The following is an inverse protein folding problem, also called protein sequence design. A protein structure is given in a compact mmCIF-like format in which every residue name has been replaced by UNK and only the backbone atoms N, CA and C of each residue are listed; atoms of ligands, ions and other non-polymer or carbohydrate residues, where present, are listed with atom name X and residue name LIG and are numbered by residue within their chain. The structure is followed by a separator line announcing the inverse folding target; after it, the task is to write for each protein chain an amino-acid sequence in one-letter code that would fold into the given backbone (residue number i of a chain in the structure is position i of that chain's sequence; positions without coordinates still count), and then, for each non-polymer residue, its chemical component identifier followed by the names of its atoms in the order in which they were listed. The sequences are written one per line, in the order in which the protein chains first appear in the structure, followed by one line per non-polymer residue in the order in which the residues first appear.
data_IF_173371958579
#
_entry.id   IF_173371958579
#
_cell.length_a   1.000
_cell.length_b   1.000
_cell.length_c   1.000
_cell.angle_alpha   90.00
_cell.angle_beta   90.00
_cell.angle_gamma   90.00
#
_symmetry.space_group_name_H-M   'P 1'
#
loop_
_entity.id
_entity.type
_entity.pdbx_description
1 polymer ?
#
# COMPACT_ATOMS: atom_id res chain seq x y z
N UNK A 1 29.54 49.58 -2.53
CA UNK A 1 30.04 48.75 -2.15
C UNK A 1 30.00 49.46 -0.54
N UNK A 2 30.39 47.99 0.46
CA UNK A 2 30.70 46.70 0.05
C UNK A 2 29.89 45.72 1.16
N UNK A 3 30.52 44.74 1.59
CA UNK A 3 30.47 43.14 0.67
C UNK A 3 29.79 42.10 1.36
N UNK A 4 29.67 40.89 1.22
CA UNK A 4 29.38 39.76 1.19
C UNK A 4 30.80 39.74 2.52
N UNK A 5 30.48 38.54 3.49
CA UNK A 5 30.88 37.16 3.34
C UNK A 5 29.96 35.96 3.33
N UNK A 6 29.88 35.01 2.99
CA UNK A 6 31.16 33.86 2.58
C UNK A 6 30.44 32.92 4.01
N UNK A 7 30.14 31.69 4.29
CA UNK A 7 31.22 30.40 4.28
C UNK A 7 29.85 29.72 4.11
N UNK A 8 29.80 28.89 3.38
CA UNK A 8 29.24 27.32 3.66
C UNK A 8 30.15 26.43 4.44
N UNK A 9 30.39 25.25 4.82
CA UNK A 9 30.71 24.22 4.59
C UNK A 9 30.53 23.56 5.99
N UNK A 10 29.84 22.19 6.07
CA UNK A 10 29.61 21.10 6.50
C UNK A 10 28.72 21.20 8.20
N UNK A 11 27.50 20.71 7.87
CA UNK A 11 27.48 19.09 8.73
C UNK A 11 26.26 19.20 8.10
N UNK A 12 25.99 17.75 7.13
CA UNK A 12 25.63 17.25 6.56
C UNK A 12 25.59 15.86 7.70
N UNK A 13 24.52 15.28 8.31
CA UNK A 13 24.47 14.01 8.45
C UNK A 13 23.22 14.01 9.97
N UNK A 14 22.06 13.83 9.87
CA UNK A 14 21.07 13.16 11.26
C UNK A 14 20.18 14.10 10.67
N UNK A 15 19.03 13.54 10.48
CA UNK A 15 18.04 13.34 11.31
C UNK A 15 17.26 12.50 10.40
N UNK A 16 16.57 11.09 11.38
CA UNK A 16 15.38 10.13 10.60
C UNK A 16 14.29 11.06 10.90
N UNK A 17 12.75 11.59 10.09
CA UNK A 17 11.87 11.95 10.60
C UNK A 17 10.58 10.88 11.35
N UNK A 18 10.89 11.09 12.57
CA UNK A 18 9.88 10.52 13.49
C UNK A 18 8.40 11.57 13.38
N UNK A 19 7.34 10.68 12.68
CA UNK A 19 6.45 11.23 12.73
C UNK A 19 5.18 11.66 13.87
N UNK A 20 4.82 12.39 14.46
CA UNK A 20 4.66 12.84 15.76
C UNK A 20 3.16 12.76 15.57
N UNK A 21 1.88 11.95 15.93
CA UNK A 21 0.81 11.69 15.57
C UNK A 21 -0.47 12.66 16.55
N UNK A 22 -1.60 12.43 16.51
CA UNK A 22 -2.99 13.46 16.52
C UNK A 22 -3.30 12.79 17.25
N UNK A 23 -3.66 12.88 18.51
CA UNK A 23 -4.35 12.55 19.56
C UNK A 23 -6.04 12.16 19.92
N UNK A 24 -6.04 10.78 19.63
CA UNK A 24 -6.92 10.09 20.16
C UNK A 24 -6.65 8.89 20.71
N UNK A 25 -6.89 8.59 22.35
CA UNK A 25 -6.27 7.44 22.91
C UNK A 25 -4.63 7.59 22.79
N UNK A 26 -3.31 8.22 23.66
CA UNK A 26 -2.03 8.89 23.53
C UNK A 26 -1.65 7.38 23.09
N UNK A 27 -1.92 5.91 22.81
CA UNK A 27 -1.05 4.88 22.99
C UNK A 27 -1.22 4.57 21.48
N UNK A 28 -0.73 4.30 19.89
CA UNK A 28 -1.01 3.47 19.30
C UNK A 28 -1.60 2.03 18.98
N UNK A 29 -2.64 1.49 18.08
CA UNK A 29 -2.48 0.14 18.16
C UNK A 29 -1.46 -0.90 17.78
N UNK A 30 -0.13 0.11 17.16
CA UNK A 30 0.73 -0.86 16.70
C UNK A 30 2.08 0.63 16.84
N UNK A 31 3.34 -0.34 17.17
CA UNK A 31 4.51 0.63 17.46
C UNK A 31 5.39 -0.21 16.83
N UNK A 32 6.34 0.08 15.81
CA UNK A 32 7.39 -0.92 15.51
C UNK A 32 8.33 0.26 15.36
N UNK A 33 9.52 -0.30 16.53
CA UNK A 33 11.09 0.76 16.70
C UNK A 33 11.79 -0.03 16.41
N UNK A 34 12.51 0.60 14.81
CA UNK A 34 13.80 -0.24 14.44
C UNK A 34 14.07 -1.56 14.56
N UNK A 35 12.73 -2.02 14.23
CA UNK A 35 12.55 -3.51 13.76
C UNK A 35 13.82 -4.20 12.81
N UNK A 36 14.60 -5.09 13.43
CA UNK A 36 15.56 -5.99 12.64
C UNK A 36 14.97 -7.41 12.51
N UNK A 37 15.28 -8.40 11.32
CA UNK A 37 14.72 -9.78 11.53
C UNK A 37 15.53 -10.27 10.25
N UNK A 38 16.14 -11.59 10.84
CA UNK A 38 17.24 -12.35 10.18
C UNK A 38 16.78 -13.78 10.44
N UNK A 39 17.21 -14.63 8.92
CA UNK A 39 17.31 -15.37 8.87
C UNK A 39 18.58 -16.11 8.07
N UNK A 40 18.74 -16.55 8.89
CA UNK A 40 20.50 -17.18 8.78
C UNK A 40 21.31 -15.96 8.60
N UNK A 41 22.32 -15.67 7.39
CA UNK A 41 22.76 -14.66 7.09
C UNK A 41 21.80 -13.75 6.36
N UNK A 42 20.84 -13.66 6.13
CA UNK A 42 19.55 -12.93 5.70
C UNK A 42 18.78 -11.63 6.18
N UNK A 43 19.17 -10.44 5.82
CA UNK A 43 18.80 -9.50 6.73
C UNK A 43 17.70 -9.10 6.12
N UNK A 44 16.30 -9.49 6.61
CA UNK A 44 15.27 -9.24 5.64
C UNK A 44 14.14 -8.36 6.14
N UNK A 45 14.48 -7.75 6.82
CA UNK A 45 13.98 -6.41 7.72
C UNK A 45 15.02 -5.80 8.80
N UNK A 46 14.98 -4.76 8.10
CA UNK A 46 16.76 -3.52 7.80
C UNK A 46 16.30 -2.28 9.14
N UNK A 47 15.63 -2.36 10.11
CA UNK A 47 14.85 -1.05 10.64
C UNK A 47 14.07 -0.07 10.20
N UNK A 48 12.93 -1.17 10.88
CA UNK A 48 11.80 -0.82 10.39
C UNK A 48 11.40 0.32 11.23
N UNK A 49 10.54 1.22 11.48
CA UNK A 49 9.84 2.18 12.09
C UNK A 49 8.66 2.85 12.21
N UNK A 50 7.36 2.45 12.52
CA UNK A 50 6.07 2.97 12.14
C UNK A 50 5.26 2.61 13.56
N UNK A 51 3.87 3.83 13.38
CA UNK A 51 3.21 3.55 13.94
C UNK A 51 1.79 3.33 13.46
N UNK A 52 0.46 2.71 14.10
CA UNK A 52 -0.96 2.51 13.41
C UNK A 52 -1.56 2.89 14.35
N UNK A 53 -2.23 4.10 14.47
CA UNK A 53 -3.21 4.55 15.06
C UNK A 53 -4.38 3.75 15.43
N UNK A 54 -5.38 3.59 16.86
CA UNK A 54 -6.64 2.77 16.81
C UNK A 54 -7.56 3.35 15.77
N UNK A 55 -8.07 3.10 15.36
CA UNK A 55 -8.84 2.44 14.39
C UNK A 55 -8.63 3.56 12.85
N UNK A 56 -7.44 3.48 12.26
CA UNK A 56 -6.95 3.53 11.69
C UNK A 56 -6.82 2.47 10.70
N UNK A 57 -6.74 2.11 9.26
CA UNK A 57 -6.45 1.40 8.09
C UNK A 57 -4.85 1.66 7.70
N UNK A 58 -4.13 0.88 8.12
CA UNK A 58 -2.65 1.14 7.45
C UNK A 58 -2.17 -0.13 6.64
N UNK A 59 -1.94 0.29 5.15
CA UNK A 59 -1.38 -0.46 4.46
C UNK A 59 0.32 -0.58 4.38
N UNK A 60 0.56 -2.06 4.49
CA UNK A 60 2.32 -1.89 4.02
C UNK A 60 2.32 -2.61 2.78
N UNK A 61 3.19 -1.81 1.91
CA UNK A 61 2.89 -1.87 0.35
C UNK A 61 4.69 -2.54 -0.07
N UNK A 62 4.81 -2.96 -1.41
CA UNK A 62 5.78 -3.48 -1.48
C UNK A 62 5.86 -4.96 -2.48
N UNK A 63 6.92 -4.81 -3.42
CA UNK A 63 7.07 -6.15 -4.15
C UNK A 63 7.10 -7.59 -3.22
N UNK A 64 7.31 -8.69 -3.88
CA UNK A 64 7.63 -10.24 -3.25
C UNK A 64 9.08 -9.59 -2.70
N UNK A 65 9.29 -10.12 -1.21
CA UNK A 65 10.35 -10.27 -1.00
C UNK A 65 10.71 -8.91 -0.15
N UNK A 66 9.92 -8.20 -0.12
CA UNK A 66 10.82 -6.56 0.44
C UNK A 66 10.40 -7.14 1.90
N UNK A 67 9.85 -7.76 2.72
CA UNK A 67 9.70 -7.82 3.99
C UNK A 67 8.57 -7.58 4.85
N UNK A 68 7.24 -7.55 3.87
CA UNK A 68 6.08 -7.76 4.44
C UNK A 68 5.79 -8.63 5.32
N UNK A 69 6.05 -9.61 4.88
CA UNK A 69 5.19 -11.23 5.68
C UNK A 69 6.25 -11.60 6.90
N UNK A 70 7.58 -11.08 6.68
CA UNK A 70 8.33 -10.99 7.47
C UNK A 70 7.78 -10.28 8.59
N UNK A 71 7.64 -8.64 8.37
CA UNK A 71 7.48 -7.77 9.45
C UNK A 71 5.82 -7.98 10.03
N UNK A 72 4.88 -8.61 9.37
CA UNK A 72 3.37 -9.30 9.59
C UNK A 72 3.85 -10.13 10.60
N UNK A 73 4.45 -11.13 10.38
CA UNK A 73 4.94 -12.46 11.39
C UNK A 73 5.54 -12.21 13.07
N UNK A 74 6.35 -10.78 12.48
CA UNK A 74 6.41 -10.32 14.04
C UNK A 74 5.67 -9.49 15.05
N UNK A 75 4.54 -8.99 14.04
CA UNK A 75 3.78 -8.12 14.76
C UNK A 75 2.63 -9.16 14.86
N UNK A 76 2.41 -10.10 14.76
CA UNK A 76 1.53 -11.35 14.89
C UNK A 76 1.97 -12.10 16.34
N UNK A 77 3.51 -11.97 16.47
CA UNK A 77 3.97 -12.38 17.57
C UNK A 77 4.30 -14.18 17.25
N UNK A 78 4.36 -14.68 15.79
CA UNK A 78 5.09 -15.90 15.39
C UNK A 78 6.27 -15.82 15.64
N UNK A 79 7.03 -14.64 15.56
CA UNK A 79 8.56 -14.75 16.09
C UNK A 79 9.23 -13.50 16.91
N UNK A 80 9.57 -13.67 17.90
CA UNK A 80 10.63 -12.84 18.04
C UNK A 80 11.43 -11.92 17.32
N UNK A 81 11.65 -9.79 17.54
CA UNK A 81 11.97 -9.68 16.76
C UNK A 81 13.73 -9.88 16.92
N UNK A 82 14.63 -10.06 15.82
CA UNK A 82 15.83 -9.92 15.47
C UNK A 82 16.95 -8.80 16.57
N UNK A 83 16.64 -7.81 16.38
CA UNK A 83 17.03 -6.23 16.78
C UNK A 83 15.35 -5.57 16.81
N UNK A 84 15.58 -4.12 18.18
CA UNK A 84 14.30 -3.20 17.93
C UNK A 84 13.45 -3.84 19.02
N UNK A 85 12.30 -3.50 18.58
CA UNK A 85 10.74 -3.13 19.84
C UNK A 85 9.23 -3.72 18.76
N UNK A 86 8.64 -4.43 19.18
CA UNK A 86 7.48 -4.25 18.60
C UNK A 86 6.23 -4.14 19.60
N UNK A 87 5.61 -3.44 19.93
CA UNK A 87 4.53 -3.25 20.87
C UNK A 87 2.73 -3.44 19.60
N UNK A 88 2.47 -4.32 20.48
CA UNK A 88 1.06 -4.50 19.76
C UNK A 88 0.09 -4.19 20.97
N UNK A 89 -0.94 -3.44 21.00
CA UNK A 89 -2.12 -3.03 21.30
C UNK A 89 -1.69 -2.74 23.25
N UNK A 90 -0.06 -2.14 23.26
CA UNK A 90 0.71 -2.11 24.39
C UNK A 90 1.46 -2.96 25.03
N UNK A 91 1.34 -4.45 23.66
CA UNK A 91 1.82 -5.17 24.69
C UNK A 91 2.72 -6.27 23.52
N UNK A 92 4.02 -6.81 24.35
CA UNK A 92 4.77 -7.65 23.45
C UNK A 92 3.86 -8.62 22.74
N UNK A 93 4.02 -9.02 21.69
CA UNK A 93 3.39 -9.71 20.81
C UNK A 93 3.40 -11.14 20.92
N UNK A 94 5.37 -11.72 21.08
CA UNK A 94 5.68 -12.38 21.09
C UNK A 94 5.63 -13.12 22.67
N UNK A 95 6.42 -12.39 23.70
CA UNK A 95 6.04 -12.44 24.95
C UNK A 95 5.04 -12.69 25.66
N UNK A 96 3.88 -11.72 25.44
CA UNK A 96 2.67 -11.93 25.64
C UNK A 96 1.45 -12.01 24.98
N UNK A 97 1.76 -13.33 23.77
CA UNK A 97 1.58 -13.93 22.71
C UNK A 97 -0.57 -14.11 22.95
N UNK A 98 -0.97 -15.44 24.20
CA UNK A 98 -1.76 -15.34 24.89
C UNK A 98 -2.96 -14.30 24.90
N UNK A 99 -2.67 -13.20 25.27
CA UNK A 99 -3.13 -12.01 25.88
C UNK A 99 -3.11 -11.01 24.76
N UNK A 100 -2.28 -10.93 23.65
CA UNK A 100 -2.22 -10.13 21.97
C UNK A 100 -3.50 -11.44 21.28
N UNK A 101 -3.24 -12.51 21.36
CA UNK A 101 -4.34 -13.25 19.91
C UNK A 101 -5.33 -13.29 20.33
N UNK A 102 -6.07 -12.93 22.05
CA UNK A 102 -7.64 -12.72 22.30
C UNK A 102 -7.94 -11.37 21.34
N UNK A 103 -7.20 -10.54 21.27
CA UNK A 103 -7.82 -9.42 20.88
C UNK A 103 -7.34 -8.74 19.88
N UNK A 104 -6.43 -10.11 19.08
CA UNK A 104 -6.43 -9.79 17.30
C UNK A 104 -7.10 -11.38 16.69
N UNK A 105 -7.42 -10.21 15.17
CA UNK A 105 -7.69 -11.09 14.86
C UNK A 105 -6.23 -11.18 13.16
N UNK A 106 -6.40 -12.59 12.73
CA UNK A 106 -5.55 -13.00 11.52
C UNK A 106 -6.06 -13.84 10.64
N UNK A 107 -5.82 -13.06 9.10
CA UNK A 107 -6.28 -13.81 7.94
C UNK A 107 -5.03 -13.72 7.50
N UNK A 108 -4.67 -15.09 7.43
CA UNK A 108 -3.69 -15.68 6.12
C UNK A 108 -3.80 -15.48 4.79
N UNK A 109 -2.62 -15.57 4.40
CA UNK A 109 -2.31 -15.68 2.86
C UNK A 109 -3.19 -17.03 2.11
N UNK A 110 -2.81 -18.54 2.68
CA UNK A 110 -3.73 -19.33 2.67
C UNK A 110 -4.44 -19.86 3.59
N UNK A 111 -6.43 -19.76 3.65
CA UNK A 111 -6.99 -20.84 4.71
C UNK A 111 -6.93 -22.13 4.45
N UNK A 112 -6.29 -22.71 4.82
CA UNK A 112 -6.57 -24.60 5.26
C UNK A 112 -8.01 -25.18 5.76
N UNK A 113 -9.00 -24.53 5.00
CA UNK A 113 -10.00 -25.24 4.82
C UNK A 113 -10.43 -26.93 4.70
N UNK A 114 -11.05 -27.52 5.47
CA UNK A 114 -11.69 -28.67 5.23
C UNK A 114 -13.07 -28.95 4.34
N UNK A 115 -12.47 -29.36 2.96
CA UNK A 115 -14.06 -29.16 2.33
C UNK A 115 -15.30 -29.93 2.39
N UNK A 116 -15.03 -30.74 3.30
CA UNK A 116 -15.86 -31.98 3.56
C UNK A 116 -17.11 -30.65 4.44
N UNK A 117 -16.55 -30.28 4.97
CA UNK A 117 -17.35 -29.12 6.45
C UNK A 117 -17.97 -27.91 5.83
N UNK A 118 -19.44 -27.82 6.49
CA UNK A 118 -20.10 -27.02 6.42
C UNK A 118 -19.61 -25.74 6.60
N UNK A 119 -19.80 -24.39 5.85
CA UNK A 119 -19.46 -22.96 6.42
C UNK A 119 -19.58 -22.86 8.00
N UNK A 120 -20.87 -23.48 8.61
CA UNK A 120 -21.42 -23.60 10.10
C UNK A 120 -20.40 -24.16 10.67
N UNK A 121 -20.14 -25.42 10.77
CA UNK A 121 -19.34 -26.51 11.34
C UNK A 121 -18.10 -25.70 11.38
N UNK A 122 -17.51 -25.48 10.24
CA UNK A 122 -15.87 -24.83 10.11
C UNK A 122 -16.39 -23.61 11.44
N UNK A 123 -17.44 -22.71 11.04
CA UNK A 123 -17.23 -21.55 11.83
C UNK A 123 -17.27 -22.05 13.54
N UNK A 124 -17.87 -23.09 13.63
CA UNK A 124 -18.31 -23.42 15.14
C UNK A 124 -17.31 -24.02 15.56
N UNK A 125 -16.58 -25.11 14.66
CA UNK A 125 -15.35 -25.56 14.60
C UNK A 125 -14.04 -24.67 15.29
N UNK A 126 -13.89 -23.44 14.44
CA UNK A 126 -12.94 -22.61 15.25
C UNK A 126 -13.26 -21.99 16.78
N UNK A 127 -14.42 -21.78 16.94
CA UNK A 127 -14.93 -21.14 17.99
C UNK A 127 -14.25 -21.87 18.86
N UNK A 128 -13.78 -22.97 19.64
CA UNK A 128 -13.53 -24.33 19.98
C UNK A 128 -11.86 -23.74 20.58
N UNK A 129 -11.67 -22.94 19.65
CA UNK A 129 -10.24 -22.89 19.86
C UNK A 129 -10.05 -21.12 20.30
N UNK A 130 -11.01 -20.36 20.10
CA UNK A 130 -10.63 -18.97 20.04
C UNK A 130 -11.26 -18.48 21.43
N UNK A 131 -10.90 -17.99 22.72
CA UNK A 131 -11.02 -17.39 23.21
C UNK A 131 -12.13 -15.80 22.84
N UNK A 132 -13.35 -16.10 23.77
CA UNK A 132 -14.12 -14.85 23.49
C UNK A 132 -15.00 -14.88 21.93
N UNK A 133 -15.12 -15.89 21.58
CA UNK A 133 -15.78 -16.19 19.85
C UNK A 133 -17.09 -16.03 19.96
N UNK A 134 -17.52 -14.97 19.30
CA UNK A 134 -18.99 -14.15 19.07
C UNK A 134 -19.89 -15.81 18.39
N UNK A 135 -21.13 -15.73 18.54
CA UNK A 135 -22.21 -16.62 17.70
C UNK A 135 -22.05 -16.85 16.34
N UNK A 136 -21.87 -17.78 16.06
CA UNK A 136 -21.81 -18.38 14.44
C UNK A 136 -22.70 -17.50 13.44
N UNK A 137 -24.31 -17.36 14.21
CA UNK A 137 -24.94 -16.17 13.17
C UNK A 137 -24.33 -15.10 12.94
N UNK A 138 -24.36 -14.39 13.97
CA UNK A 138 -23.65 -13.13 13.82
C UNK A 138 -21.85 -13.00 12.94
N UNK A 139 -21.57 -13.97 13.14
CA UNK A 139 -20.18 -13.59 12.37
C UNK A 139 -20.39 -14.15 10.56
N UNK A 140 -21.17 -15.01 10.84
CA UNK A 140 -22.01 -15.37 8.81
C UNK A 140 -22.94 -14.27 8.76
N UNK A 141 -23.68 -13.55 9.75
CA UNK A 141 -24.54 -12.26 9.16
C UNK A 141 -23.26 -10.90 8.55
N UNK A 142 -22.10 -10.66 9.66
CA UNK A 142 -21.29 -9.63 9.38
C UNK A 142 -20.67 -10.27 7.73
N UNK A 143 -20.20 -11.22 7.26
CA UNK A 143 -19.63 -11.61 6.63
C UNK A 143 -20.64 -11.63 5.44
N UNK A 144 -21.69 -11.75 5.37
CA UNK A 144 -22.72 -12.19 4.38
C UNK A 144 -22.62 -13.58 3.87
N UNK A 145 -22.36 -14.37 4.90
CA UNK A 145 -21.89 -16.04 4.55
C UNK A 145 -23.15 -16.43 5.04
N UNK A 146 -24.28 -15.74 5.54
CA UNK A 146 -25.24 -16.59 6.58
C UNK A 146 -26.36 -17.25 5.53
N UNK A 147 -27.01 -16.66 4.39
CA UNK A 147 -27.51 -17.86 3.52
C UNK A 147 -26.54 -18.87 2.93
N UNK A 148 -25.53 -18.99 3.24
CA UNK A 148 -24.41 -20.23 2.60
C UNK A 148 -23.71 -20.63 4.19
N UNK A 149 -24.75 -20.81 5.33
CA UNK A 149 -24.31 -21.83 6.40
C UNK A 149 -23.99 -22.79 6.48
N UNK A 150 -25.28 -23.50 5.47
CA UNK A 150 -25.45 -25.22 5.20
C UNK A 150 -24.95 -25.41 3.87
N UNK A 151 -23.75 -24.76 3.59
CA UNK A 151 -23.12 -25.25 2.03
C UNK A 151 -21.35 -25.91 2.71
N UNK A 152 -21.40 -26.69 1.76
CA UNK A 152 -19.48 -27.23 2.05
C UNK A 152 -18.59 -26.47 1.70
N UNK A 153 -17.76 -26.30 2.60
CA UNK A 153 -16.36 -25.43 1.79
C UNK A 153 -16.10 -25.72 0.39
N UNK A 154 -15.80 -26.67 0.00
CA UNK A 154 -15.66 -27.09 -1.07
C UNK A 154 -15.85 -26.91 -1.81
N UNK A 155 -17.56 -26.09 -2.18
CA UNK A 155 -18.54 -25.72 -2.98
C UNK A 155 -18.36 -24.09 -3.34
N UNK A 156 -18.37 -23.55 -2.15
CA UNK A 156 -17.78 -21.96 -1.84
C UNK A 156 -16.78 -21.30 -3.27
N UNK A 157 -17.23 -20.87 -3.85
CA UNK A 157 -16.71 -19.55 -4.68
C UNK A 157 -15.22 -19.19 -4.32
N UNK A 158 -14.28 -18.68 -4.66
CA UNK A 158 -12.62 -18.42 -4.46
C UNK A 158 -13.38 -16.88 -3.51
N UNK A 159 -14.25 -16.23 -3.40
CA UNK A 159 -14.51 -15.24 -2.56
C UNK A 159 -15.08 -15.23 -1.63
N UNK A 160 -16.25 -16.31 -1.71
CA UNK A 160 -17.15 -16.94 -0.52
C UNK A 160 -16.19 -17.64 0.70
N UNK A 161 -15.00 -18.20 -0.24
CA UNK A 161 -13.91 -18.81 0.26
C UNK A 161 -13.24 -17.69 1.34
N UNK A 162 -12.84 -16.55 0.98
CA UNK A 162 -12.29 -15.34 1.62
C UNK A 162 -13.49 -15.10 2.77
N UNK A 163 -14.14 -15.12 1.99
CA UNK A 163 -15.46 -14.09 3.08
C UNK A 163 -15.40 -15.29 4.24
N UNK A 164 -15.40 -16.73 4.22
CA UNK A 164 -14.74 -17.80 5.49
C UNK A 164 -13.78 -17.40 6.02
N UNK A 165 -13.06 -16.98 5.37
CA UNK A 165 -11.35 -17.00 5.92
C UNK A 165 -11.74 -15.74 6.90
N UNK A 166 -12.50 -14.34 6.22
CA UNK A 166 -12.43 -13.27 7.60
C UNK A 166 -13.68 -13.49 8.49
N UNK A 167 -14.15 -14.17 8.26
CA UNK A 167 -15.29 -14.67 9.35
C UNK A 167 -14.38 -15.72 10.50
N UNK A 168 -13.60 -16.14 10.40
CA UNK A 168 -12.25 -16.93 11.27
C UNK A 168 -11.84 -15.70 11.90
N UNK A 169 -11.26 -15.01 10.94
CA UNK A 169 -10.58 -13.73 11.61
C UNK A 169 -10.76 -12.68 12.79
N UNK A 170 -12.04 -12.59 12.39
CA UNK A 170 -13.11 -11.47 13.31
C UNK A 170 -13.91 -12.07 13.84
N UNK A 171 -13.95 -13.82 14.77
CA UNK A 171 -14.51 -14.82 15.19
C UNK A 171 -14.38 -14.17 16.72
N UNK A 172 -13.60 -13.25 16.95
CA UNK A 172 -13.08 -13.11 18.86
C UNK A 172 -13.48 -11.41 19.05
N UNK A 173 -14.30 -10.83 17.79
CA UNK A 173 -14.23 -9.57 17.51
C UNK A 173 -13.31 -8.44 18.18
N UNK A 174 -12.11 -8.64 17.44
CA UNK A 174 -10.76 -8.24 17.51
C UNK A 174 -11.06 -6.78 17.58
N UNK A 175 -9.76 -5.74 18.42
CA UNK A 175 -9.52 -4.64 18.32
C UNK A 175 -8.50 -4.25 17.10
N UNK A 176 -7.80 -5.63 16.80
CA UNK A 176 -6.58 -4.75 15.41
C UNK A 176 -6.70 -6.48 14.73
N UNK A 177 -7.40 -6.07 13.64
CA UNK A 177 -7.11 -7.05 12.31
C UNK A 177 -5.98 -6.99 11.30
N UNK A 178 -5.22 -8.18 11.13
CA UNK A 178 -4.12 -8.43 10.58
C UNK A 178 -4.71 -9.01 9.40
N UNK A 179 -4.41 -8.81 8.28
CA UNK A 179 -5.08 -9.04 6.93
C UNK A 179 -3.75 -9.37 6.09
N UNK A 180 -3.04 -10.64 5.79
CA UNK A 180 -2.07 -10.16 4.86
C UNK A 180 -2.78 -10.96 3.61
N UNK A 181 -2.65 -10.12 2.22
CA UNK A 181 -3.26 -10.01 0.85
C UNK A 181 -4.65 -10.61 0.79
N UNK A 182 -5.26 -9.77 1.31
CA UNK A 182 -6.47 -10.32 1.77
C UNK A 182 -7.43 -10.67 0.58
N UNK A 183 -7.13 -9.78 -1.03
CA UNK A 183 -7.61 -9.59 -2.31
C UNK A 183 -6.90 -10.82 -3.59
N UNK A 184 -5.73 -11.31 -3.05
CA UNK A 184 -5.23 -11.92 -3.96
C UNK A 184 -5.90 -13.10 -4.65
N UNK A 185 -5.89 -13.35 -5.57
CA UNK A 185 -6.56 -13.94 -7.07
C UNK A 185 -8.04 -14.16 -6.96
N UNK A 186 -8.64 -12.69 -6.14
CA UNK A 186 -9.94 -12.89 -6.41
C UNK A 186 -10.55 -11.99 -8.04
N UNK A 187 -11.72 -12.12 -8.55
CA UNK A 187 -11.71 -11.50 -9.17
C UNK A 187 -12.71 -10.08 -9.03
N UNK A 188 -13.11 -9.33 -10.18
CA UNK A 188 -12.63 -7.58 -9.36
C UNK A 188 -14.17 -7.44 -8.59
N UNK A 189 -15.03 -8.44 -8.57
CA UNK A 189 -16.80 -8.28 -8.00
C UNK A 189 -16.49 -9.24 -6.59
N UNK A 190 -15.80 -9.72 -6.10
CA UNK A 190 -15.13 -10.69 -4.97
C UNK A 190 -14.39 -10.00 -4.68
N UNK A 191 -13.52 -8.18 -5.26
CA UNK A 191 -12.51 -7.64 -4.50
C UNK A 191 -13.11 -6.20 -3.71
N UNK A 192 -14.30 -6.61 -4.95
CA UNK A 192 -14.95 -5.07 -4.18
C UNK A 192 -16.01 -5.61 -2.88
N UNK A 193 -16.03 -6.38 -3.02
CA UNK A 193 -16.70 -7.27 -1.52
C UNK A 193 -15.99 -7.33 -0.09
N UNK A 194 -15.02 -7.84 -0.24
CA UNK A 194 -13.85 -7.72 0.56
C UNK A 194 -13.68 -6.35 1.37
N UNK A 195 -13.24 -5.58 0.11
CA UNK A 195 -13.61 -4.00 0.45
C UNK A 195 -14.42 -3.19 1.40
N UNK A 196 -15.62 -3.22 1.05
CA UNK A 196 -16.48 -2.95 1.64
C UNK A 196 -16.66 -3.66 3.08
N UNK A 197 -16.48 -5.27 3.47
CA UNK A 197 -16.53 -5.57 4.69
C UNK A 197 -15.31 -5.28 5.72
N UNK A 198 -14.35 -4.81 5.13
CA UNK A 198 -13.17 -4.29 5.50
C UNK A 198 -12.88 -3.00 5.90
N UNK A 199 -14.03 -1.92 5.24
CA UNK A 199 -14.36 -1.03 5.77
C UNK A 199 -15.68 -0.42 6.85
N UNK A 200 -16.19 -1.67 6.57
CA UNK A 200 -17.37 -1.67 7.71
C UNK A 200 -16.71 -2.39 9.01
N UNK A 201 -15.82 -2.96 9.10
CA UNK A 201 -15.18 -3.40 10.52
C UNK A 201 -14.04 -2.32 10.71
N UNK A 202 -13.74 -1.47 10.51
CA UNK A 202 -13.06 0.01 10.21
C UNK A 202 -13.94 0.99 10.89
N UNK A 203 -15.25 1.40 10.63
CA UNK A 203 -15.96 1.77 10.77
C UNK A 203 -16.46 1.68 12.00
N UNK A 204 -16.95 0.24 12.37
CA UNK A 204 -16.91 -0.11 13.82
C UNK A 204 -15.89 -0.07 14.96
N UNK A 205 -14.64 0.08 14.69
CA UNK A 205 -13.72 0.68 15.61
C UNK A 205 -12.26 -0.13 15.80
N UNK A 206 -12.68 -1.43 15.05
CA UNK A 206 -11.25 -2.55 14.81
C UNK A 206 -10.39 -1.13 13.75
N UNK A 207 -9.29 -1.22 14.27
CA UNK A 207 -7.72 -1.10 13.32
C UNK A 207 -7.25 -2.51 12.22
N UNK A 208 -7.10 -1.61 11.47
CA UNK A 208 -6.40 -2.74 10.15
C UNK A 208 -4.96 -2.71 9.87
N UNK A 209 -4.47 -3.58 9.53
CA UNK A 209 -3.19 -3.48 8.94
C UNK A 209 -3.13 -4.87 7.99
N UNK A 210 -3.12 -4.25 6.54
CA UNK A 210 -3.29 -4.72 5.59
C UNK A 210 -1.85 -4.82 4.72
N UNK A 211 -1.58 -6.01 4.51
CA UNK A 211 -0.39 -6.19 3.79
C UNK A 211 -0.91 -6.36 2.26
N UNK A 212 -0.14 -5.71 0.90
CA UNK A 212 -1.03 -5.94 -0.47
C UNK A 212 0.21 -5.67 -1.49
N UNK A 213 0.28 -6.23 -2.71
CA UNK A 213 1.27 -5.61 -3.40
C UNK A 213 -0.52 -4.93 -4.29
N UNK A 214 -1.39 -4.78 -4.60
CA UNK A 214 -2.21 -4.49 -5.06
C UNK A 214 -2.35 -2.95 -5.08
N UNK A 215 -1.39 -1.78 -5.67
CA UNK A 215 -1.22 -0.37 -4.76
C UNK A 215 -2.64 0.22 -4.97
N UNK A 216 -3.28 0.07 -5.96
CA UNK A 216 -5.40 0.32 -5.84
C UNK A 216 -5.91 0.18 -4.63
N UNK A 217 -5.95 -1.01 -4.21
CA UNK A 217 -6.32 -1.78 -2.88
C UNK A 217 -6.12 -0.26 -1.87
N UNK A 218 -4.60 -0.52 -1.85
CA UNK A 218 -4.38 0.22 -0.67
C UNK A 218 -4.54 1.82 -1.07
N UNK A 219 -4.83 2.53 -2.45
CA UNK A 219 -4.89 3.80 -2.39
C UNK A 219 -6.24 4.22 -2.47
N UNK A 220 -7.13 3.04 -2.43
CA UNK A 220 -8.88 3.08 -2.18
C UNK A 220 -8.85 2.85 -0.40
N UNK A 221 -8.36 2.11 0.01
CA UNK A 221 -8.45 2.00 1.39
C UNK A 221 -7.98 2.27 2.82
N UNK A 222 -6.98 3.19 2.20
CA UNK A 222 -6.01 3.01 3.76
C UNK A 222 -5.84 4.48 4.08
N UNK A 223 -5.69 4.35 5.14
CA UNK A 223 -5.98 6.08 6.03
C UNK A 223 -4.36 6.22 5.55
N UNK A 224 -3.34 5.61 6.08
CA UNK A 224 -1.68 5.58 5.70
C UNK A 224 -1.28 3.80 5.27
N UNK A 225 -0.68 4.62 4.37
CA UNK A 225 0.66 3.53 3.71
C UNK A 225 2.18 4.03 4.12
N UNK A 226 2.97 2.17 3.97
CA UNK A 226 4.47 2.59 3.82
C UNK A 226 4.84 1.74 2.87
N UNK A 227 5.14 1.87 2.01
CA UNK A 227 5.86 1.59 0.95
C UNK A 227 7.00 0.70 1.51
N UNK A 228 7.42 -0.81 1.41
CA UNK A 228 9.04 -0.84 1.62
C UNK A 228 9.83 -1.93 0.64
N UNK A 229 10.46 -1.40 0.74
CA UNK A 229 11.32 -2.27 -0.41
C UNK A 229 12.91 -2.42 0.13
N UNK A 230 13.04 -4.09 -0.39
CA UNK A 230 14.34 -4.68 -0.20
C UNK A 230 14.80 -4.29 1.61
N UNK A 231 13.59 -4.67 2.70
CA UNK A 231 13.26 -5.03 4.15
C UNK A 231 13.98 -3.12 4.60
N UNK A 232 13.48 -1.81 3.83
CA UNK A 232 13.22 -0.44 4.47
C UNK A 232 11.96 -0.09 4.00
N UNK A 233 11.09 0.64 4.95
CA UNK A 233 10.33 2.00 4.46
C UNK A 233 10.97 2.34 3.87
N UNK A 234 10.50 2.66 2.41
CA UNK A 234 11.32 3.87 0.95
C UNK A 234 10.00 5.09 1.53
N UNK A 235 8.89 4.63 1.29
CA UNK A 235 8.00 5.75 2.23
C UNK A 235 7.07 6.20 3.08
N UNK A 236 6.25 6.71 3.55
CA UNK A 236 5.01 6.52 4.46
C UNK A 236 4.30 7.57 5.01
N UNK A 237 3.20 7.57 5.16
CA UNK A 237 2.57 8.75 5.31
C UNK A 237 0.57 8.55 4.84
N UNK A 238 0.21 9.43 4.67
CA UNK A 238 -1.45 9.50 4.55
C UNK A 238 -1.48 9.22 3.03
N UNK A 239 -1.91 8.42 2.36
CA UNK A 239 -1.96 8.16 1.09
C UNK A 239 -1.98 9.64 0.20
N UNK A 240 -2.61 10.87 0.50
CA UNK A 240 -2.32 12.09 0.34
C UNK A 240 -0.48 12.91 0.10
N UNK A 241 -0.02 12.65 1.67
CA UNK A 241 1.25 12.64 1.59
C UNK A 241 2.36 11.94 0.72
N UNK A 242 2.33 10.95 0.40
CA UNK A 242 2.59 10.04 -0.42
C UNK A 242 2.73 10.18 -1.81
N UNK A 243 1.54 10.87 -2.50
CA UNK A 243 1.29 11.59 -2.94
C UNK A 243 1.72 13.19 -3.66
N UNK A 244 1.63 14.00 -2.37
CA UNK A 244 2.14 15.02 -2.41
C UNK A 244 3.48 15.50 -3.28
N UNK A 245 3.04 16.63 -4.16
CA UNK A 245 4.24 17.12 -5.09
C UNK A 245 4.59 16.35 -6.20
N UNK A 246 3.78 14.83 -6.47
CA UNK A 246 3.54 14.23 -8.01
C UNK A 246 2.67 15.13 -8.56
N UNK A 247 2.74 15.77 -9.83
CA UNK A 247 1.99 16.07 -10.12
C UNK A 247 1.20 14.54 -10.97
N UNK A 248 -0.20 15.56 -11.75
CA UNK A 248 -0.97 15.35 -12.66
C UNK A 248 -0.34 14.51 -14.21
N UNK A 249 -1.07 13.74 -14.79
CA UNK A 249 -0.62 13.66 -16.48
C UNK A 249 -1.79 14.25 -17.19
N UNK A 250 -2.30 15.19 -18.05
CA UNK A 250 -2.60 15.39 -19.37
C UNK A 250 -2.97 14.34 -20.54
N UNK A 251 -3.15 13.51 -20.87
CA UNK A 251 -3.13 12.77 -21.90
C UNK A 251 -4.56 13.24 -23.08
N UNK A 252 -4.16 13.47 -24.72
CA UNK A 252 -4.85 13.90 -25.69
C UNK A 252 -4.75 12.87 -26.89
N UNK A 253 -5.59 12.61 -27.72
CA UNK A 253 -4.93 12.76 -29.08
C UNK A 253 -4.29 13.87 -29.72
N UNK A 254 -3.41 13.81 -30.50
CA UNK A 254 -2.85 14.64 -31.13
C UNK A 254 -3.78 15.23 -32.42
N UNK A 255 -4.09 16.11 -32.70
CA UNK A 255 -5.29 16.23 -34.30
C UNK A 255 -4.16 16.33 -35.21
N UNK A 256 -4.91 15.82 -36.16
CA UNK A 256 -3.99 15.76 -37.35
C UNK A 256 -3.89 16.81 -38.30
N UNK A 257 -2.72 16.64 -38.47
CA UNK A 257 -1.94 18.32 -39.02
C UNK A 257 -0.80 18.84 -38.49
N UNK A 258 -0.86 18.75 -36.90
CA UNK A 258 -0.21 19.10 -35.94
C UNK A 258 1.37 18.71 -35.52
N UNK A 259 1.85 19.22 -35.35
CA UNK A 259 3.30 18.84 -35.11
C UNK A 259 3.82 18.92 -33.11
N UNK A 260 4.80 18.55 -33.11
CA UNK A 260 5.17 18.96 -31.82
C UNK A 260 5.25 20.14 -31.08
N UNK A 261 5.76 20.59 -32.30
CA UNK A 261 5.90 22.77 -32.07
C UNK A 261 4.80 23.29 -32.07
N UNK A 262 3.90 23.04 -32.72
CA UNK A 262 2.31 23.21 -32.91
C UNK A 262 1.58 23.16 -31.60
N UNK A 263 1.98 22.21 -30.72
CA UNK A 263 1.80 22.30 -29.46
C UNK A 263 1.54 23.10 -27.87
N UNK A 264 0.54 23.30 -27.23
CA UNK A 264 0.82 24.83 -26.46
C UNK A 264 2.09 23.80 -25.18
N UNK A 265 3.22 24.90 -25.16
CA UNK A 265 3.91 25.01 -23.59
C UNK A 265 2.83 25.34 -22.78
N UNK A 266 2.73 24.48 -21.56
CA UNK A 266 1.51 24.56 -20.52
C UNK A 266 2.41 25.04 -19.19
N UNK A 267 1.72 25.60 -18.08
CA UNK A 267 2.27 26.67 -17.30
C UNK A 267 2.67 25.46 -16.64
N UNK A 268 4.07 25.63 -15.79
CA UNK A 268 5.43 25.33 -15.30
C UNK A 268 4.80 24.51 -14.01
N UNK A 269 5.49 23.24 -14.24
CA UNK A 269 6.28 22.92 -14.73
C UNK A 269 5.33 22.05 -15.96
N UNK A 270 4.58 22.60 -16.20
CA UNK A 270 3.91 21.53 -17.53
C UNK A 270 4.38 21.38 -18.56
N UNK A 271 5.58 22.49 -18.89
CA UNK A 271 6.89 21.81 -20.16
C UNK A 271 6.45 21.64 -21.48
N UNK A 272 6.63 20.97 -22.32
CA UNK A 272 6.38 20.63 -23.65
C UNK A 272 5.79 18.96 -23.15
N UNK A 273 5.16 18.79 -24.17
CA UNK A 273 4.33 17.33 -24.19
C UNK A 273 5.44 16.33 -24.54
N UNK A 274 5.35 15.04 -24.25
CA UNK A 274 5.65 14.05 -24.57
C UNK A 274 4.76 13.25 -25.32
N UNK A 275 5.52 12.83 -26.96
CA UNK A 275 4.30 12.60 -27.67
C UNK A 275 5.06 10.57 -27.93
N UNK A 276 3.69 9.71 -28.09
CA UNK A 276 3.91 8.63 -28.41
C UNK A 276 2.96 8.45 -29.63
N UNK A 277 3.39 7.21 -30.33
CA UNK A 277 2.21 6.97 -31.42
C UNK A 277 3.12 7.32 -32.33
N UNK A 278 2.07 7.53 -33.76
CA UNK A 278 2.31 8.10 -35.27
C UNK A 278 2.87 7.21 -35.90
N UNK A 279 3.38 5.98 -35.86
CA UNK A 279 3.53 4.77 -36.79
C UNK A 279 2.86 3.80 -37.03
N UNK A 280 2.32 3.08 -37.85
CA UNK A 280 2.12 2.16 -38.42
C UNK A 280 0.16 2.12 -38.17
N UNK A 281 -0.50 3.41 -38.45
CA UNK A 281 -1.36 3.95 -37.99
C UNK A 281 -2.59 4.00 -36.71
N UNK A 282 -1.75 4.36 -35.68
CA UNK A 282 -1.73 4.45 -34.51
C UNK A 282 -1.64 5.92 -34.24
N UNK A 283 -2.86 6.52 -33.72
CA UNK A 283 -2.92 7.74 -33.40
C UNK A 283 -1.93 8.73 -33.00
N UNK A 284 -1.26 9.41 -32.86
CA UNK A 284 -0.21 10.26 -32.49
C UNK A 284 -1.06 10.57 -30.91
N UNK A 285 -0.43 10.71 -29.78
CA UNK A 285 -0.96 11.16 -28.58
C UNK A 285 -0.23 12.21 -27.70
N UNK A 286 -0.53 13.39 -27.07
CA UNK A 286 0.60 14.09 -26.42
C UNK A 286 0.44 13.88 -25.01
N UNK A 287 1.11 13.89 -23.99
CA UNK A 287 1.34 13.80 -22.53
C UNK A 287 1.99 14.85 -21.80
N UNK A 288 1.35 15.22 -20.74
CA UNK A 288 2.19 16.48 -20.38
C UNK A 288 1.68 16.41 -18.65
N UNK A 289 3.08 16.50 -18.79
CA UNK A 289 2.98 16.43 -16.81
C UNK A 289 2.89 17.96 -16.12
N UNK A 290 1.77 18.01 -15.32
CA UNK A 290 1.58 19.17 -14.56
C UNK A 290 0.94 19.05 -13.21
N UNK A 291 2.07 19.87 -12.22
CA UNK A 291 1.13 19.98 -10.82
C UNK A 291 0.31 20.65 -10.61
N UNK A 292 -0.57 21.42 -11.65
CA UNK A 292 -1.76 21.82 -11.19
C UNK A 292 -2.69 21.66 -12.59
N UNK A 293 -3.44 20.54 -12.35
CA UNK A 293 -4.38 20.39 -13.85
C UNK A 293 -5.63 21.47 -14.22
N UNK A 294 -6.01 22.04 -13.02
CA UNK A 294 -6.87 23.39 -13.75
C UNK A 294 -6.28 24.11 -14.35
N UNK A 295 -5.62 24.99 -13.72
CA UNK A 295 -4.58 25.43 -15.17
C UNK A 295 -4.27 25.03 -16.11
N UNK A 296 -3.47 24.16 -16.20
CA UNK A 296 -3.37 23.08 -17.59
C UNK A 296 -4.12 23.17 -18.15
N UNK A 297 -5.15 22.47 -18.10
CA UNK A 297 -6.49 22.16 -18.69
C UNK A 297 -7.02 23.82 -19.10
N UNK A 298 -7.18 24.57 -18.80
CA UNK A 298 -7.52 26.19 -18.71
C UNK A 298 -6.74 26.54 -19.81
N UNK A 299 -5.24 26.41 -19.93
CA UNK A 299 -4.12 27.02 -21.07
C UNK A 299 -4.77 25.73 -22.25
N UNK A 300 -5.07 24.96 -22.16
CA UNK A 300 -4.87 23.59 -23.11
C UNK A 300 -6.48 23.92 -23.96
N UNK A 301 -7.26 23.83 -22.78
CA UNK A 301 -8.36 24.24 -24.07
C UNK A 301 -8.52 25.97 -24.64
N UNK A 302 -7.68 26.71 -23.62
CA UNK A 302 -7.69 28.26 -24.77
C UNK A 302 -6.66 28.36 -25.76
N UNK A 303 -6.27 27.37 -25.88
CA UNK A 303 -4.80 27.19 -27.37
C UNK A 303 -5.54 26.55 -28.19
N UNK A 304 -6.37 25.33 -27.94
CA UNK A 304 -7.52 25.03 -28.87
C UNK A 304 -8.45 25.61 -29.42
N UNK A 305 -9.26 26.56 -28.90
CA UNK A 305 -10.08 27.77 -29.48
C UNK A 305 -9.51 28.53 -30.25
N UNK A 306 -8.22 29.14 -29.60
CA UNK A 306 -7.88 29.85 -30.57
C UNK A 306 -6.91 29.46 -31.96
N UNK A 307 -7.02 27.81 -31.99
CA UNK A 307 -7.27 27.51 -33.16
C UNK A 307 -8.16 26.86 -34.29
N UNK A 308 -9.00 27.04 -33.74
CA UNK A 308 -10.11 26.23 -33.94
C UNK A 308 -10.31 24.57 -34.51
N UNK A 309 -9.30 24.26 -32.95
CA UNK A 309 -8.83 22.93 -33.25
C UNK A 309 -9.65 22.17 -31.83
N UNK A 310 -10.26 20.37 -32.34
CA UNK A 310 -10.95 20.34 -31.27
C UNK A 310 -10.32 19.08 -31.03
N UNK A 311 -9.86 19.20 -29.22
CA UNK A 311 -9.18 18.20 -28.24
C UNK A 311 -10.06 16.86 -28.08
N UNK A 312 -9.86 15.80 -28.74
CA UNK A 312 -10.26 14.59 -28.50
C UNK A 312 -9.73 13.57 -27.43
N UNK A 313 -10.50 13.19 -26.94
CA UNK A 313 -9.46 11.93 -25.75
C UNK A 313 -8.68 12.46 -24.62
N UNK A 314 -9.40 14.11 -23.68
CA UNK A 314 -8.73 13.80 -23.22
C UNK A 314 -8.78 13.31 -21.84
N UNK A 315 -7.65 13.12 -21.16
CA UNK A 315 -7.61 12.23 -19.99
C UNK A 315 -6.82 12.98 -19.10
N UNK A 316 -7.35 12.62 -17.83
CA UNK A 316 -6.53 13.26 -17.02
C UNK A 316 -6.06 12.55 -15.44
N UNK A 317 -5.03 12.25 -15.12
CA UNK A 317 -4.75 10.91 -14.50
C UNK A 317 -3.78 12.02 -13.70
N UNK A 318 -4.44 11.56 -11.72
CA UNK A 318 -3.10 12.04 -10.94
C UNK A 318 -2.56 11.19 -10.55
N UNK A 319 -1.38 11.64 -10.20
CA UNK A 319 -0.43 10.45 -9.63
C UNK A 319 -1.40 9.54 -8.58
N UNK A 320 -0.50 8.25 -8.56
CA UNK A 320 -0.79 6.94 -8.13
C UNK A 320 0.14 6.47 -7.48
N UNK A 321 -0.26 5.29 -6.76
CA UNK A 321 0.39 4.41 -5.50
C UNK A 321 1.83 4.07 -6.61
N UNK A 322 1.69 3.68 -7.84
CA UNK A 322 1.90 3.01 -8.85
C UNK A 322 3.04 3.60 -9.14
N UNK A 323 2.86 5.12 -9.52
CA UNK A 323 4.02 5.81 -10.07
C UNK A 323 4.94 6.00 -8.80
N UNK A 324 4.71 6.10 -7.81
CA UNK A 324 5.24 5.76 -6.16
C UNK A 324 6.71 4.82 -6.71
N UNK A 325 5.89 3.69 -6.85
CA UNK A 325 6.52 2.68 -6.36
C UNK A 325 6.98 2.41 -7.76
N UNK A 326 6.83 2.72 -9.09
CA UNK A 326 7.56 2.59 -10.12
C UNK A 326 9.16 4.00 -10.00
N UNK A 327 8.48 5.09 -9.53
CA UNK A 327 10.24 5.52 -9.43
C UNK A 327 11.21 5.19 -8.22
N UNK A 328 10.46 4.72 -7.18
CA UNK A 328 11.32 3.79 -6.46
C UNK A 328 12.19 3.06 -6.68
N UNK A 329 11.54 2.15 -7.85
CA UNK A 329 12.63 0.73 -7.99
C UNK A 329 13.46 1.70 -8.93
N UNK A 330 13.16 2.26 -9.65
CA UNK A 330 14.21 2.80 -11.03
C UNK A 330 15.30 3.66 -9.90
N UNK A 331 15.06 4.35 -8.89
CA UNK A 331 16.04 5.07 -8.16
C UNK A 331 17.26 3.77 -7.71
N UNK A 332 16.33 2.40 -6.87
CA UNK A 332 17.00 1.36 -6.61
C UNK A 332 17.72 0.76 -7.27
N UNK A 333 17.28 0.58 -9.11
CA UNK A 333 17.68 0.28 -9.79
C UNK A 333 19.12 0.65 -10.65
N UNK A 334 19.42 2.84 -10.58
CA UNK A 334 19.74 3.03 -11.27
C UNK A 334 21.67 3.21 -9.76
N UNK A 335 21.02 3.06 -8.56
CA UNK A 335 22.02 3.01 -7.51
C UNK A 335 22.92 1.66 -7.56
N UNK A 336 22.00 0.55 -8.25
CA UNK A 336 23.06 -0.96 -8.47
C UNK A 336 23.71 -1.03 -9.36
N UNK A 337 23.33 0.17 -10.85
CA UNK A 337 24.23 0.41 -11.63
C UNK A 337 25.63 0.89 -11.24
N UNK A 338 25.29 2.14 -11.35
CA UNK A 338 26.41 2.95 -10.34
C UNK A 338 27.60 2.19 -9.52
N UNK A 339 26.83 0.88 -8.54
CA UNK A 339 27.67 0.45 -7.31
C UNK A 339 28.22 -0.78 -7.79
N UNK A 340 27.53 -1.31 -8.80
CA UNK A 340 28.60 -2.37 -10.40
C UNK A 340 29.46 -1.69 -10.95
N UNK A 341 29.54 -1.01 -11.80
CA UNK A 341 30.43 -0.06 -12.25
C UNK A 341 31.67 0.50 -11.37
N UNK A 342 31.55 0.70 -10.49
CA UNK A 342 32.36 1.00 -9.12
C UNK A 342 32.86 0.08 -8.39
N UNK A 343 32.40 -1.28 -8.53
CA UNK A 343 33.05 -2.48 -8.01
C UNK A 343 33.77 -2.98 -9.41
N UNK A 344 33.53 -2.92 -10.21
CA UNK A 344 34.32 -2.99 -12.04
C UNK A 344 35.44 -2.67 -12.34
N UNK A 345 35.33 -1.06 -11.94
CA UNK A 345 36.38 0.01 -11.66
C UNK A 345 37.49 -0.62 -10.71
N UNK A 346 37.31 -0.71 -9.59
CA UNK A 346 38.09 -1.24 -8.54
C UNK A 346 38.60 -2.60 -8.95
N UNK A 347 38.47 -4.13 -9.76
CA UNK A 347 38.93 -5.20 -10.38
C UNK A 347 39.70 -4.77 -11.24
N UNK A 348 39.33 -3.68 -12.25
CA UNK A 348 40.30 -3.22 -13.45
C UNK A 348 41.59 -2.87 -12.95
N UNK A 349 41.72 -2.50 -11.78
CA UNK A 349 43.00 -1.95 -11.29
C UNK A 349 43.98 -2.72 -10.46
N UNK A 350 44.47 -4.01 -10.73
CA UNK A 350 45.25 -4.61 -10.30
C UNK A 350 46.01 -5.50 -11.28
#
# INVERSE_FOLDING_TARGET
MPRAPEFLHSVFMRENPTFRQKDRSTSPAVDVRELQQFYGTYEAVRGVSFTVARGELFALLGTNGAGKTTTLEVMEGYRAPGAGTVRVLGLDPYRDGPQVRRRIGVMLQEGGFFPELTVRETVDCWRGFISGARRTREVLDQVDLAGRAGVRVGQLSGGERRRLDLALAVLNGPELLFLDEPTTGMDPEARRNTWRLVEELRANGTTVVLTTHYLEEAQQLADRVAIMTRGRIAAAGTVADVLSGRGATITFRVPAGLRADDLPALPAPGGAPALTGGDQGVPRTATYAVDRTGPALAALHRWAAGRDVELDGIEVRTASLEDVFLALAEEGGTARAEQTEQAGRKAGIR
#
